data_IF_832204243602
#
_entry.id   IF_832204243602
#
_cell.length_a   1.000
_cell.length_b   1.000
_cell.length_c   1.000
_cell.angle_alpha   90.00
_cell.angle_beta   90.00
_cell.angle_gamma   90.00
#
_symmetry.space_group_name_H-M   'P 1'
#
loop_
_entity.id
_entity.type
_entity.pdbx_description
1 polymer ?
2 non-polymer ?
#
# COMPACT_ATOMS: atom_id res chain seq x y z
N UNK A 1 -39.63 -4.09 -12.30
CA UNK A 1 -39.24 -2.82 -11.63
C UNK A 1 -38.07 -2.14 -12.33
N UNK A 2 -37.02 -2.90 -12.58
CA UNK A 2 -35.78 -2.37 -13.15
C UNK A 2 -35.90 -2.20 -14.66
N UNK A 3 -35.73 -0.95 -15.11
CA UNK A 3 -35.92 -0.59 -16.52
C UNK A 3 -34.58 -0.45 -17.27
N UNK A 4 -33.49 -0.79 -16.59
CA UNK A 4 -32.13 -0.81 -17.16
C UNK A 4 -31.65 0.52 -17.75
N UNK A 5 -31.97 1.62 -17.06
CA UNK A 5 -31.32 2.90 -17.31
C UNK A 5 -30.98 3.58 -15.98
N UNK A 6 -32.00 4.15 -15.33
CA UNK A 6 -31.85 4.85 -14.06
C UNK A 6 -30.48 5.52 -13.91
N UNK A 7 -30.19 6.47 -14.80
CA UNK A 7 -28.93 7.21 -14.74
C UNK A 7 -28.71 7.79 -13.35
N UNK A 8 -27.49 7.69 -12.85
CA UNK A 8 -27.15 8.10 -11.48
C UNK A 8 -27.56 9.56 -11.19
N UNK A 9 -27.85 10.31 -12.25
CA UNK A 9 -28.19 11.73 -12.14
C UNK A 9 -29.45 12.15 -12.89
N UNK A 10 -30.61 11.72 -12.38
CA UNK A 10 -31.91 12.28 -12.74
C UNK A 10 -32.82 12.04 -11.55
N UNK A 11 -32.33 11.22 -10.63
CA UNK A 11 -33.03 10.82 -9.43
C UNK A 11 -32.37 11.48 -8.22
N UNK A 12 -31.10 11.15 -7.98
CA UNK A 12 -30.34 11.72 -6.87
C UNK A 12 -29.43 12.82 -7.39
N UNK A 13 -29.79 14.07 -7.07
CA UNK A 13 -29.06 15.24 -7.56
C UNK A 13 -27.84 15.57 -6.73
N UNK A 14 -28.02 15.66 -5.41
CA UNK A 14 -26.95 16.09 -4.49
C UNK A 14 -25.81 15.08 -4.34
N UNK A 15 -26.11 13.80 -4.54
CA UNK A 15 -25.10 12.74 -4.49
C UNK A 15 -24.19 12.79 -5.72
N UNK A 16 -24.79 12.98 -6.89
CA UNK A 16 -24.05 13.13 -8.14
C UNK A 16 -23.19 14.40 -8.12
N UNK A 17 -23.71 15.45 -7.48
CA UNK A 17 -23.00 16.70 -7.27
C UNK A 17 -21.68 16.46 -6.53
N UNK A 18 -21.77 15.71 -5.43
CA UNK A 18 -20.60 15.38 -4.62
C UNK A 18 -19.67 14.37 -5.32
N UNK A 19 -20.26 13.53 -6.17
CA UNK A 19 -19.51 12.54 -6.94
C UNK A 19 -18.63 13.17 -8.00
N UNK A 20 -19.18 14.15 -8.72
CA UNK A 20 -18.45 14.83 -9.79
C UNK A 20 -17.47 15.89 -9.27
N UNK A 21 -17.74 16.41 -8.06
CA UNK A 21 -16.83 17.35 -7.41
C UNK A 21 -15.53 16.68 -6.96
N UNK A 22 -15.63 15.40 -6.61
CA UNK A 22 -14.46 14.59 -6.29
C UNK A 22 -13.68 14.22 -7.56
N UNK A 23 -14.42 14.03 -8.65
CA UNK A 23 -13.83 13.75 -9.97
C UNK A 23 -13.03 14.94 -10.49
N UNK A 24 -13.54 16.15 -10.23
CA UNK A 24 -12.86 17.40 -10.58
C UNK A 24 -11.61 17.59 -9.72
N UNK A 25 -11.74 17.27 -8.43
CA UNK A 25 -10.64 17.37 -7.48
C UNK A 25 -9.46 16.48 -7.89
N UNK A 26 -9.74 15.22 -8.20
CA UNK A 26 -8.73 14.25 -8.61
C UNK A 26 -8.04 14.63 -9.92
N UNK A 27 -8.77 15.40 -10.75
CA UNK A 27 -8.24 15.88 -12.02
C UNK A 27 -7.48 17.21 -11.90
N UNK A 28 -7.54 17.82 -10.72
CA UNK A 28 -6.91 19.13 -10.49
C UNK A 28 -5.94 19.15 -9.31
N UNK A 29 -5.69 17.98 -8.72
CA UNK A 29 -4.77 17.87 -7.59
C UNK A 29 -3.65 16.88 -7.87
N UNK A 30 -2.43 17.28 -7.52
CA UNK A 30 -1.26 16.41 -7.62
C UNK A 30 -1.21 15.51 -6.39
N UNK A 31 -1.41 14.22 -6.60
CA UNK A 31 -1.41 13.24 -5.52
C UNK A 31 0.01 12.72 -5.27
N UNK A 32 0.59 13.12 -4.14
CA UNK A 32 1.91 12.65 -3.74
C UNK A 32 1.85 11.92 -2.40
N UNK A 33 0.64 11.63 -1.94
CA UNK A 33 0.42 10.79 -0.77
C UNK A 33 0.88 9.36 -1.08
N UNK A 34 1.73 8.82 -0.21
CA UNK A 34 2.45 7.57 -0.46
C UNK A 34 1.58 6.39 -0.91
N UNK A 35 2.05 5.71 -1.96
CA UNK A 35 1.47 4.46 -2.46
C UNK A 35 0.01 4.50 -2.89
N UNK A 36 -0.52 5.69 -3.13
CA UNK A 36 -1.88 5.83 -3.67
C UNK A 36 -1.82 5.91 -5.19
N UNK A 37 -2.72 5.18 -5.84
CA UNK A 37 -2.68 5.03 -7.29
C UNK A 37 -4.06 5.06 -7.93
N UNK A 38 -4.09 5.39 -9.23
CA UNK A 38 -5.32 5.36 -10.01
C UNK A 38 -5.48 3.98 -10.67
N UNK A 39 -6.70 3.45 -10.60
CA UNK A 39 -6.98 2.12 -11.14
C UNK A 39 -7.45 2.16 -12.61
N UNK A 40 -7.40 1.00 -13.25
CA UNK A 40 -7.78 0.85 -14.65
C UNK A 40 -9.30 0.96 -14.85
N UNK A 41 -9.74 1.53 -15.99
CA UNK A 41 -11.16 1.55 -16.36
C UNK A 41 -11.73 0.14 -16.56
N UNK A 42 -10.85 -0.83 -16.81
CA UNK A 42 -11.23 -2.24 -16.88
C UNK A 42 -11.69 -2.74 -15.52
N UNK A 43 -10.97 -2.33 -14.48
CA UNK A 43 -11.28 -2.68 -13.10
C UNK A 43 -12.59 -2.03 -12.64
N UNK A 44 -12.72 -0.73 -12.91
CA UNK A 44 -13.91 0.05 -12.54
C UNK A 44 -15.19 -0.53 -13.12
N UNK A 45 -15.14 -0.89 -14.41
CA UNK A 45 -16.31 -1.40 -15.11
C UNK A 45 -16.62 -2.86 -14.75
N UNK A 46 -15.61 -3.58 -14.28
CA UNK A 46 -15.78 -4.95 -13.78
C UNK A 46 -16.26 -4.95 -12.34
N UNK A 47 -15.94 -3.88 -11.61
CA UNK A 47 -16.36 -3.72 -10.22
C UNK A 47 -17.83 -3.31 -10.15
N UNK A 48 -18.28 -2.56 -11.15
CA UNK A 48 -19.68 -2.16 -11.25
C UNK A 48 -20.45 -3.04 -12.21
N UNK A 49 -20.28 -4.35 -12.06
CA UNK A 49 -20.91 -5.34 -12.93
C UNK A 49 -22.08 -6.03 -12.23
N UNK A 50 -22.75 -6.92 -12.96
CA UNK A 50 -23.92 -7.65 -12.46
C UNK A 50 -23.53 -8.77 -11.49
N UNK A 51 -22.24 -8.94 -11.25
CA UNK A 51 -21.71 -9.96 -10.35
C UNK A 51 -21.91 -9.64 -8.86
N UNK A 52 -22.39 -8.43 -8.58
CA UNK A 52 -22.73 -8.01 -7.22
C UNK A 52 -24.00 -8.69 -6.70
N UNK A 53 -24.83 -9.14 -7.64
CA UNK A 53 -26.08 -9.85 -7.31
C UNK A 53 -25.84 -11.31 -6.93
N UNK A 54 -24.70 -11.86 -7.35
CA UNK A 54 -24.37 -13.26 -7.09
C UNK A 54 -23.85 -13.48 -5.68
N UNK A 55 -24.47 -14.44 -4.98
CA UNK A 55 -24.04 -14.86 -3.65
C UNK A 55 -23.40 -16.24 -3.71
N UNK A 56 -22.07 -16.26 -3.72
CA UNK A 56 -21.31 -17.50 -3.73
C UNK A 56 -20.48 -17.61 -2.46
N UNK A 57 -20.86 -18.55 -1.61
CA UNK A 57 -20.22 -18.72 -0.30
C UNK A 57 -19.33 -19.97 -0.29
N UNK A 58 -18.06 -19.77 0.05
CA UNK A 58 -17.09 -20.87 0.13
C UNK A 58 -15.92 -20.70 -0.83
N UNK A 59 -15.50 -21.81 -1.42
CA UNK A 59 -14.35 -21.84 -2.33
C UNK A 59 -14.70 -22.50 -3.67
N UNK A 60 -14.02 -22.09 -4.76
CA UNK A 60 -14.31 -22.60 -6.12
C UNK A 60 -14.21 -24.12 -6.24
N UNK A 61 -15.23 -24.74 -6.82
CA UNK A 61 -15.29 -26.19 -6.99
C UNK A 61 -16.00 -26.91 -5.86
N UNK A 62 -16.04 -26.27 -4.69
CA UNK A 62 -16.67 -26.85 -3.50
C UNK A 62 -17.53 -25.84 -2.74
N UNK A 63 -18.52 -25.30 -3.44
CA UNK A 63 -19.46 -24.32 -2.88
C UNK A 63 -20.61 -25.04 -2.18
N UNK A 64 -21.34 -24.31 -1.34
CA UNK A 64 -22.49 -24.86 -0.63
C UNK A 64 -23.73 -24.92 -1.51
N UNK A 65 -23.97 -23.84 -2.27
CA UNK A 65 -25.18 -23.68 -3.05
C UNK A 65 -24.93 -23.87 -4.55
N UNK A 66 -25.94 -24.37 -5.25
CA UNK A 66 -25.86 -24.59 -6.69
C UNK A 66 -25.88 -23.31 -7.49
N UNK A 67 -25.49 -23.40 -8.76
CA UNK A 67 -25.47 -22.25 -9.66
C UNK A 67 -24.17 -21.45 -9.60
N UNK A 68 -23.17 -22.00 -8.91
CA UNK A 68 -21.86 -21.37 -8.79
C UNK A 68 -20.86 -21.93 -9.81
N UNK A 69 -21.40 -22.49 -10.89
CA UNK A 69 -20.59 -23.15 -11.92
C UNK A 69 -19.76 -22.20 -12.78
N UNK A 70 -20.15 -20.93 -12.83
CA UNK A 70 -19.46 -19.93 -13.66
C UNK A 70 -18.58 -18.98 -12.84
N UNK A 71 -19.00 -18.66 -11.63
CA UNK A 71 -18.24 -17.77 -10.74
C UNK A 71 -16.98 -18.43 -10.18
N UNK A 72 -16.95 -19.77 -10.20
CA UNK A 72 -15.77 -20.54 -9.83
C UNK A 72 -14.62 -20.27 -10.81
N UNK A 73 -14.96 -20.08 -12.08
CA UNK A 73 -13.99 -19.76 -13.13
C UNK A 73 -13.45 -18.34 -12.96
N UNK A 74 -14.34 -17.42 -12.60
CA UNK A 74 -13.98 -16.01 -12.39
C UNK A 74 -12.95 -15.88 -11.27
N UNK A 75 -13.18 -16.58 -10.17
CA UNK A 75 -12.30 -16.54 -9.01
C UNK A 75 -10.99 -17.29 -9.28
N UNK A 76 -11.09 -18.40 -10.02
CA UNK A 76 -9.92 -19.22 -10.35
C UNK A 76 -8.90 -18.46 -11.21
N UNK A 77 -9.40 -17.61 -12.10
CA UNK A 77 -8.54 -16.75 -12.92
C UNK A 77 -7.73 -15.78 -12.05
N UNK A 78 -8.38 -15.23 -11.03
CA UNK A 78 -7.73 -14.34 -10.07
C UNK A 78 -6.70 -15.09 -9.22
N UNK A 79 -6.99 -16.36 -8.94
CA UNK A 79 -6.07 -17.21 -8.16
C UNK A 79 -4.86 -17.63 -9.00
N UNK A 80 -5.11 -18.14 -10.20
CA UNK A 80 -4.06 -18.64 -11.09
C UNK A 80 -3.08 -17.56 -11.55
N UNK A 81 -3.59 -16.35 -11.76
CA UNK A 81 -2.77 -15.21 -12.16
C UNK A 81 -1.94 -14.66 -10.99
N UNK A 82 -2.49 -14.76 -9.78
CA UNK A 82 -1.79 -14.34 -8.56
C UNK A 82 -0.62 -15.26 -8.25
N UNK A 83 -0.80 -16.56 -8.52
CA UNK A 83 0.24 -17.56 -8.31
C UNK A 83 1.42 -17.37 -9.25
N UNK A 84 1.12 -17.22 -10.54
CA UNK A 84 2.12 -17.12 -11.59
C UNK A 84 2.93 -15.81 -11.51
N UNK A 85 2.27 -14.74 -11.09
CA UNK A 85 2.88 -13.41 -11.04
C UNK A 85 3.91 -13.26 -9.92
N UNK A 86 3.58 -13.76 -8.74
CA UNK A 86 4.45 -13.62 -7.57
C UNK A 86 5.25 -14.88 -7.26
N UNK A 87 5.08 -15.92 -8.09
CA UNK A 87 5.82 -17.17 -7.95
C UNK A 87 5.44 -17.96 -6.71
N UNK A 88 4.14 -18.09 -6.46
CA UNK A 88 3.63 -18.83 -5.31
C UNK A 88 2.77 -20.01 -5.73
N UNK A 89 2.64 -20.99 -4.84
CA UNK A 89 1.77 -22.15 -5.09
C UNK A 89 0.48 -22.10 -4.27
N UNK A 90 0.18 -20.92 -3.74
CA UNK A 90 -1.04 -20.67 -2.97
C UNK A 90 -1.48 -19.22 -3.12
N UNK A 91 -2.77 -19.01 -3.34
CA UNK A 91 -3.36 -17.68 -3.49
C UNK A 91 -4.78 -17.63 -2.93
N UNK A 92 -5.11 -16.51 -2.28
CA UNK A 92 -6.46 -16.29 -1.76
C UNK A 92 -6.91 -14.86 -2.04
N UNK A 93 -7.93 -14.73 -2.90
CA UNK A 93 -8.41 -13.43 -3.35
C UNK A 93 -9.76 -13.03 -2.75
N UNK A 94 -10.12 -13.66 -1.65
CA UNK A 94 -11.42 -13.44 -1.00
C UNK A 94 -11.47 -12.34 0.07
N UNK A 95 -10.35 -12.07 0.78
CA UNK A 95 -10.37 -11.03 1.81
C UNK A 95 -10.80 -9.65 1.30
N UNK A 96 -11.68 -8.99 2.05
CA UNK A 96 -12.25 -7.70 1.67
C UNK A 96 -11.23 -6.57 1.72
N UNK A 97 -10.30 -6.65 2.67
CA UNK A 97 -9.30 -5.60 2.87
C UNK A 97 -7.96 -6.17 3.34
N UNK A 98 -6.94 -5.32 3.34
CA UNK A 98 -5.60 -5.68 3.83
C UNK A 98 -5.59 -5.96 5.32
N UNK A 99 -6.49 -5.30 6.05
CA UNK A 99 -6.67 -5.54 7.48
C UNK A 99 -7.27 -6.92 7.73
N UNK A 100 -8.18 -7.33 6.86
CA UNK A 100 -8.79 -8.65 6.91
C UNK A 100 -7.82 -9.73 6.42
N UNK A 101 -6.94 -9.36 5.50
CA UNK A 101 -5.91 -10.27 4.97
C UNK A 101 -4.91 -10.64 6.06
N UNK A 102 -4.55 -9.66 6.90
CA UNK A 102 -3.68 -9.89 8.04
C UNK A 102 -4.39 -10.62 9.17
N UNK A 103 -5.66 -10.25 9.39
CA UNK A 103 -6.50 -10.86 10.43
C UNK A 103 -6.57 -12.39 10.32
N UNK A 104 -6.62 -12.88 9.08
CA UNK A 104 -6.66 -14.31 8.80
C UNK A 104 -5.41 -15.04 9.29
N UNK A 105 -4.24 -14.42 9.08
CA UNK A 105 -2.96 -15.01 9.45
C UNK A 105 -2.84 -15.20 10.96
N UNK A 106 -3.28 -14.19 11.72
CA UNK A 106 -3.20 -14.23 13.18
C UNK A 106 -4.13 -15.28 13.79
N UNK A 107 -5.31 -15.45 13.19
CA UNK A 107 -6.30 -16.41 13.69
C UNK A 107 -5.96 -17.85 13.27
N UNK A 108 -5.15 -17.99 12.24
CA UNK A 108 -4.78 -19.30 11.70
C UNK A 108 -3.60 -19.93 12.44
N UNK A 109 -2.59 -19.12 12.76
CA UNK A 109 -1.31 -19.63 13.27
C UNK A 109 -1.03 -19.29 14.73
N UNK A 110 -1.73 -18.28 15.25
CA UNK A 110 -1.48 -17.81 16.62
C UNK A 110 -2.65 -18.01 17.57
N UNK A 111 -2.32 -18.28 18.82
CA UNK A 111 -3.29 -18.36 19.90
C UNK A 111 -3.51 -16.98 20.51
N UNK A 112 -4.74 -16.69 20.99
CA UNK A 112 -5.00 -15.42 21.66
C UNK A 112 -4.16 -15.23 22.92
N UNK A 113 -3.21 -14.30 22.86
CA UNK A 113 -2.31 -14.01 23.97
C UNK A 113 -0.86 -14.37 23.72
N UNK A 114 -0.55 -14.77 22.49
CA UNK A 114 0.81 -15.15 22.10
C UNK A 114 1.72 -13.94 21.92
N UNK A 115 3.00 -14.12 22.21
CA UNK A 115 4.00 -13.07 22.04
C UNK A 115 4.37 -12.95 20.56
N UNK A 116 4.19 -11.75 20.02
CA UNK A 116 4.48 -11.47 18.61
C UNK A 116 5.48 -10.32 18.52
N UNK A 117 6.61 -10.59 17.88
CA UNK A 117 7.65 -9.58 17.69
C UNK A 117 7.41 -8.81 16.39
N UNK A 118 6.52 -7.81 16.47
CA UNK A 118 6.19 -6.98 15.33
C UNK A 118 6.95 -5.68 15.30
N UNK A 119 6.89 -4.98 14.16
CA UNK A 119 7.61 -3.72 13.99
C UNK A 119 6.98 -2.61 14.84
N UNK A 120 7.83 -1.72 15.35
CA UNK A 120 7.42 -0.62 16.22
C UNK A 120 6.46 0.35 15.55
N UNK A 121 5.28 0.52 16.16
CA UNK A 121 4.24 1.41 15.65
C UNK A 121 4.66 2.88 15.69
N UNK A 122 5.42 3.24 16.73
CA UNK A 122 5.90 4.62 16.91
C UNK A 122 6.88 5.06 15.82
N UNK A 123 7.57 4.09 15.22
CA UNK A 123 8.53 4.38 14.15
C UNK A 123 8.16 3.70 12.83
N UNK A 124 7.08 4.19 12.21
CA UNK A 124 6.68 3.75 10.87
C UNK A 124 5.83 2.50 10.78
N UNK A 125 5.52 1.91 11.94
CA UNK A 125 4.76 0.65 11.99
C UNK A 125 3.30 0.77 11.59
N UNK A 126 2.77 -0.31 11.02
CA UNK A 126 1.38 -0.38 10.57
C UNK A 126 0.46 -0.74 11.74
N UNK A 127 -0.80 -0.36 11.63
CA UNK A 127 -1.79 -0.58 12.69
C UNK A 127 -2.06 -2.07 12.94
N UNK A 128 -2.23 -2.83 11.88
CA UNK A 128 -2.48 -4.28 11.99
C UNK A 128 -1.21 -5.06 12.36
N UNK A 129 -0.09 -4.36 12.41
CA UNK A 129 1.21 -4.95 12.71
C UNK A 129 1.57 -4.86 14.20
N UNK A 130 0.61 -4.43 15.01
CA UNK A 130 0.81 -4.28 16.44
C UNK A 130 0.52 -2.86 16.91
N UNK A 131 -0.72 -2.64 17.32
CA UNK A 131 -1.16 -1.33 17.80
C UNK A 131 -2.13 -1.49 18.97
N UNK A 132 -1.97 -0.66 20.02
CA UNK A 132 -2.85 -0.69 21.19
C UNK A 132 -4.33 -0.46 20.87
N UNK A 133 -4.60 0.31 19.82
CA UNK A 133 -5.97 0.63 19.40
C UNK A 133 -6.56 -0.40 18.44
N UNK A 134 -5.69 -1.21 17.82
CA UNK A 134 -6.10 -2.22 16.86
C UNK A 134 -6.32 -3.59 17.51
N UNK A 135 -7.03 -4.48 16.80
CA UNK A 135 -7.30 -5.84 17.28
C UNK A 135 -6.03 -6.68 17.47
N UNK A 136 -5.00 -6.36 16.69
CA UNK A 136 -3.73 -7.08 16.73
C UNK A 136 -3.01 -6.95 18.07
N UNK A 137 -3.08 -5.76 18.66
CA UNK A 137 -2.44 -5.49 19.96
C UNK A 137 -3.31 -5.83 21.15
N UNK A 138 -4.62 -5.82 20.94
CA UNK A 138 -5.58 -6.10 22.01
C UNK A 138 -5.68 -7.60 22.33
N UNK A 139 -5.64 -8.43 21.29
CA UNK A 139 -5.76 -9.88 21.45
C UNK A 139 -4.41 -10.56 21.67
N UNK A 140 -3.37 -10.02 21.05
CA UNK A 140 -2.03 -10.62 21.10
C UNK A 140 -1.03 -9.71 21.80
N UNK A 141 -0.09 -10.33 22.52
CA UNK A 141 1.00 -9.61 23.16
C UNK A 141 2.04 -9.16 22.12
N UNK A 142 2.25 -7.85 22.03
CA UNK A 142 3.15 -7.29 21.03
C UNK A 142 4.42 -6.73 21.67
N UNK A 143 5.56 -7.25 21.23
CA UNK A 143 6.87 -6.73 21.61
C UNK A 143 7.52 -6.08 20.39
N UNK A 144 7.72 -4.74 20.44
CA UNK A 144 8.19 -4.02 19.26
C UNK A 144 9.71 -4.02 19.09
N UNK A 145 10.16 -4.08 17.84
CA UNK A 145 11.58 -3.90 17.51
C UNK A 145 11.76 -2.64 16.67
N UNK A 146 12.85 -1.91 16.92
CA UNK A 146 13.10 -0.63 16.27
C UNK A 146 14.17 -0.67 15.20
N UNK A 147 14.07 0.27 14.26
CA UNK A 147 15.06 0.42 13.19
C UNK A 147 16.24 1.29 13.62
N UNK A 148 17.29 1.32 12.80
CA UNK A 148 18.49 2.11 13.07
C UNK A 148 18.25 3.60 12.77
N UNK A 149 19.28 4.42 13.00
CA UNK A 149 19.18 5.88 12.85
C UNK A 149 18.79 6.34 11.44
N UNK A 150 19.35 5.68 10.42
CA UNK A 150 19.06 6.04 9.03
C UNK A 150 17.69 5.55 8.57
N UNK A 151 17.24 4.43 9.12
CA UNK A 151 15.95 3.86 8.77
C UNK A 151 16.03 2.39 8.40
N UNK A 152 17.24 1.92 8.12
CA UNK A 152 17.48 0.51 7.77
C UNK A 152 17.37 -0.37 9.01
N UNK A 153 17.02 -1.64 8.80
CA UNK A 153 16.77 -2.58 9.91
C UNK A 153 18.06 -3.01 10.60
N UNK A 154 18.05 -2.92 11.93
CA UNK A 154 19.14 -3.42 12.76
C UNK A 154 18.94 -4.92 12.97
N UNK A 155 19.76 -5.71 12.28
CA UNK A 155 19.63 -7.17 12.30
C UNK A 155 20.09 -7.80 13.61
N UNK A 156 21.01 -7.13 14.29
CA UNK A 156 21.49 -7.55 15.60
C UNK A 156 20.42 -7.33 16.69
N UNK A 157 19.63 -6.29 16.51
CA UNK A 157 18.55 -5.96 17.45
C UNK A 157 17.38 -6.93 17.31
N UNK A 158 17.18 -7.45 16.10
CA UNK A 158 16.13 -8.44 15.84
C UNK A 158 16.49 -9.81 16.39
N UNK A 159 17.79 -10.12 16.39
CA UNK A 159 18.29 -11.36 16.96
C UNK A 159 18.16 -11.34 18.48
N UNK A 160 18.31 -10.15 19.06
CA UNK A 160 17.97 -9.90 20.46
C UNK A 160 16.45 -9.78 20.58
N UNK A 161 15.93 -9.86 21.80
CA UNK A 161 14.48 -9.83 22.07
C UNK A 161 13.78 -11.10 21.55
N UNK A 162 14.54 -11.92 20.81
CA UNK A 162 14.04 -13.18 20.26
C UNK A 162 14.27 -14.33 21.24
N UNK A 163 15.31 -14.21 22.05
CA UNK A 163 15.59 -15.18 23.11
C UNK A 163 15.05 -14.67 24.44
N UNK A 164 14.87 -13.36 24.54
CA UNK A 164 14.35 -12.71 25.74
C UNK A 164 12.87 -13.00 25.96
N UNK A 165 12.10 -12.98 24.87
CA UNK A 165 10.64 -13.14 24.93
C UNK A 165 10.15 -14.43 24.26
N UNK A 166 10.93 -14.93 23.31
CA UNK A 166 10.58 -16.12 22.52
C UNK A 166 9.22 -16.01 21.81
N UNK A 167 9.17 -15.27 20.69
CA UNK A 167 7.91 -15.09 19.97
C UNK A 167 7.53 -16.27 19.08
N UNK A 168 6.24 -16.46 18.85
CA UNK A 168 5.74 -17.53 17.98
C UNK A 168 5.64 -17.06 16.54
N UNK A 169 5.62 -15.75 16.34
CA UNK A 169 5.61 -15.14 15.02
C UNK A 169 6.32 -13.79 15.04
N UNK A 170 7.15 -13.54 14.03
CA UNK A 170 7.80 -12.24 13.85
C UNK A 170 7.29 -11.57 12.57
N UNK A 171 6.93 -10.28 12.69
CA UNK A 171 6.39 -9.53 11.56
C UNK A 171 7.46 -8.66 10.91
N UNK A 172 7.77 -8.96 9.65
CA UNK A 172 8.75 -8.20 8.88
C UNK A 172 8.11 -7.41 7.76
N UNK A 173 7.05 -6.68 8.09
CA UNK A 173 6.32 -5.86 7.13
C UNK A 173 7.07 -4.60 6.75
N UNK A 174 6.89 -4.15 5.51
CA UNK A 174 7.55 -2.97 4.99
C UNK A 174 6.96 -1.68 5.56
N UNK A 175 7.84 -0.78 5.99
CA UNK A 175 7.44 0.51 6.55
C UNK A 175 8.02 1.67 5.74
N UNK A 176 7.71 2.90 6.18
CA UNK A 176 8.18 4.11 5.51
C UNK A 176 9.70 4.29 5.59
N UNK A 177 10.24 5.00 4.61
CA UNK A 177 11.68 5.35 4.49
C UNK A 177 12.71 4.23 4.68
N UNK A 178 12.25 2.99 4.83
CA UNK A 178 13.13 1.84 4.94
C UNK A 178 13.59 1.36 3.57
N UNK A 179 14.85 0.96 3.47
CA UNK A 179 15.41 0.45 2.21
C UNK A 179 15.00 -0.98 1.93
N UNK A 180 15.88 -1.73 1.27
CA UNK A 180 15.61 -3.14 0.98
C UNK A 180 15.68 -3.99 2.24
N UNK A 181 14.78 -4.98 2.31
CA UNK A 181 14.72 -5.90 3.44
C UNK A 181 15.38 -7.22 3.07
N UNK A 182 16.37 -7.63 3.84
CA UNK A 182 17.03 -8.91 3.63
C UNK A 182 16.15 -10.03 4.19
N UNK A 183 15.20 -10.49 3.37
CA UNK A 183 14.23 -11.50 3.77
C UNK A 183 14.84 -12.89 3.91
N UNK A 184 16.00 -13.10 3.29
CA UNK A 184 16.75 -14.34 3.45
C UNK A 184 17.32 -14.42 4.87
N UNK A 185 17.70 -13.27 5.42
CA UNK A 185 18.20 -13.17 6.79
C UNK A 185 17.05 -13.33 7.80
N UNK A 186 15.85 -12.91 7.39
CA UNK A 186 14.65 -13.03 8.24
C UNK A 186 14.31 -14.48 8.55
N UNK A 187 14.49 -15.35 7.55
CA UNK A 187 14.18 -16.77 7.68
C UNK A 187 15.15 -17.49 8.61
N UNK A 188 16.43 -17.13 8.52
CA UNK A 188 17.48 -17.72 9.37
C UNK A 188 17.26 -17.45 10.85
N UNK A 189 16.74 -16.26 11.17
CA UNK A 189 16.44 -15.86 12.54
C UNK A 189 15.18 -16.57 13.04
N UNK A 190 14.14 -16.61 12.19
CA UNK A 190 12.85 -17.19 12.54
C UNK A 190 12.90 -18.70 12.77
N UNK A 191 13.77 -19.38 12.04
CA UNK A 191 13.91 -20.84 12.14
C UNK A 191 14.59 -21.29 13.42
N UNK A 192 15.47 -20.44 13.95
CA UNK A 192 16.22 -20.74 15.18
C UNK A 192 15.33 -20.71 16.42
N UNK A 193 14.34 -19.83 16.42
CA UNK A 193 13.38 -19.71 17.53
C UNK A 193 12.25 -20.74 17.37
N UNK A 194 11.92 -21.05 16.12
CA UNK A 194 10.78 -21.90 15.80
C UNK A 194 9.52 -21.07 15.65
N UNK A 195 9.65 -19.96 14.92
CA UNK A 195 8.57 -19.00 14.75
C UNK A 195 8.16 -18.84 13.29
N UNK A 196 6.91 -18.40 13.08
CA UNK A 196 6.40 -18.15 11.74
C UNK A 196 6.92 -16.82 11.20
N UNK A 197 7.26 -16.82 9.91
CA UNK A 197 7.73 -15.60 9.22
C UNK A 197 6.59 -14.98 8.41
N UNK A 198 6.13 -13.82 8.89
CA UNK A 198 5.02 -13.11 8.25
C UNK A 198 5.49 -11.79 7.66
N UNK A 199 5.35 -11.65 6.35
CA UNK A 199 5.79 -10.46 5.62
C UNK A 199 4.61 -9.80 4.90
N UNK A 200 4.43 -8.50 5.14
CA UNK A 200 3.39 -7.72 4.46
C UNK A 200 4.02 -6.81 3.41
N UNK A 201 3.87 -7.19 2.15
CA UNK A 201 4.44 -6.42 1.05
C UNK A 201 3.38 -5.55 0.37
N UNK A 202 2.33 -5.24 1.12
CA UNK A 202 1.21 -4.47 0.57
C UNK A 202 1.70 -3.16 -0.05
N UNK A 203 2.65 -2.52 0.61
CA UNK A 203 3.08 -1.18 0.23
C UNK A 203 3.93 -1.20 -1.04
N UNK A 204 4.60 -2.32 -1.27
CA UNK A 204 5.56 -2.42 -2.36
C UNK A 204 5.22 -3.60 -3.28
N UNK A 205 3.93 -3.81 -3.52
CA UNK A 205 3.47 -4.97 -4.28
C UNK A 205 3.79 -4.80 -5.77
N UNK A 206 3.52 -3.61 -6.29
CA UNK A 206 3.73 -3.34 -7.71
C UNK A 206 5.17 -3.39 -8.17
N UNK A 207 6.08 -3.01 -7.27
CA UNK A 207 7.52 -3.01 -7.57
C UNK A 207 8.07 -4.43 -7.65
N UNK A 208 7.55 -5.32 -6.81
CA UNK A 208 7.90 -6.74 -6.84
C UNK A 208 7.25 -7.41 -8.06
N UNK A 209 6.07 -6.91 -8.44
CA UNK A 209 5.31 -7.40 -9.59
C UNK A 209 6.06 -7.27 -10.91
N UNK A 210 6.79 -6.17 -11.07
CA UNK A 210 7.57 -5.90 -12.28
C UNK A 210 8.97 -6.53 -12.19
N UNK A 211 9.52 -6.56 -10.99
CA UNK A 211 10.86 -7.11 -10.76
C UNK A 211 11.88 -6.04 -10.43
N UNK A 212 11.44 -5.00 -9.71
CA UNK A 212 12.31 -3.91 -9.29
C UNK A 212 12.72 -4.10 -7.83
N UNK A 213 11.78 -4.59 -7.03
CA UNK A 213 12.00 -4.83 -5.61
C UNK A 213 12.06 -6.34 -5.35
N UNK A 214 12.98 -6.79 -4.46
CA UNK A 214 13.13 -8.21 -4.12
C UNK A 214 11.82 -8.88 -3.67
N UNK A 215 11.69 -10.17 -3.96
CA UNK A 215 10.49 -10.93 -3.63
C UNK A 215 10.65 -11.70 -2.31
N UNK A 216 9.80 -11.38 -1.32
CA UNK A 216 9.81 -12.08 -0.04
C UNK A 216 9.15 -13.46 -0.06
N UNK A 217 8.30 -13.70 -1.06
CA UNK A 217 7.51 -14.94 -1.16
C UNK A 217 8.33 -16.25 -1.20
N UNK A 218 9.41 -16.31 -2.00
CA UNK A 218 10.22 -17.54 -2.06
C UNK A 218 10.75 -18.03 -0.70
N UNK A 219 11.11 -17.11 0.18
CA UNK A 219 11.65 -17.46 1.49
C UNK A 219 10.88 -16.80 2.64
N UNK A 220 9.58 -17.07 2.70
CA UNK A 220 8.70 -16.65 3.79
C UNK A 220 7.53 -17.61 3.94
N UNK A 221 7.03 -17.76 5.16
CA UNK A 221 5.91 -18.66 5.43
C UNK A 221 4.60 -18.14 4.84
N UNK A 222 4.16 -16.97 5.31
CA UNK A 222 2.93 -16.34 4.83
C UNK A 222 3.21 -14.91 4.38
N UNK A 223 2.74 -14.56 3.18
CA UNK A 223 2.90 -13.22 2.63
C UNK A 223 1.54 -12.61 2.27
N UNK A 224 1.25 -11.44 2.82
CA UNK A 224 0.01 -10.72 2.53
C UNK A 224 0.26 -9.41 1.80
N UNK A 225 -0.72 -8.97 1.02
CA UNK A 225 -0.63 -7.73 0.25
C UNK A 225 -2.00 -7.15 -0.13
N UNK A 226 -2.03 -5.84 -0.37
CA UNK A 226 -3.23 -5.16 -0.88
C UNK A 226 -3.16 -5.09 -2.41
N UNK A 227 -4.32 -5.17 -3.06
CA UNK A 227 -4.38 -5.29 -4.51
C UNK A 227 -4.77 -3.97 -5.15
N UNK A 228 -4.41 -2.87 -4.48
CA UNK A 228 -5.03 -1.57 -4.76
C UNK A 228 -4.08 -0.43 -4.44
N UNK A 229 -2.79 -0.74 -4.36
CA UNK A 229 -1.78 0.24 -3.98
C UNK A 229 -0.76 0.44 -5.10
N UNK A 230 0.41 -0.14 -4.92
CA UNK A 230 1.47 -0.07 -5.93
C UNK A 230 1.25 -1.13 -7.01
N UNK A 231 0.07 -1.74 -7.02
CA UNK A 231 -0.29 -2.72 -8.03
C UNK A 231 -1.43 -2.22 -8.92
N UNK A 232 -1.95 -1.05 -8.58
CA UNK A 232 -3.09 -0.48 -9.31
C UNK A 232 -4.23 -1.49 -9.41
N UNK A 233 -5.01 -1.60 -8.34
CA UNK A 233 -5.98 -2.66 -8.20
C UNK A 233 -7.27 -2.21 -7.56
N UNK A 234 -8.32 -3.00 -7.73
CA UNK A 234 -9.46 -2.97 -6.82
C UNK A 234 -9.02 -3.00 -5.36
N UNK A 235 -9.70 -2.23 -4.51
CA UNK A 235 -9.40 -2.20 -3.08
C UNK A 235 -9.76 -3.53 -2.41
N UNK A 236 -8.73 -4.29 -2.02
CA UNK A 236 -8.90 -5.60 -1.40
C UNK A 236 -7.62 -6.16 -0.81
N UNK A 237 -7.64 -7.46 -0.51
CA UNK A 237 -6.49 -8.15 0.07
C UNK A 237 -6.10 -9.41 -0.68
N UNK A 238 -4.94 -9.96 -0.34
CA UNK A 238 -4.42 -11.17 -0.97
C UNK A 238 -3.49 -11.92 -0.02
N UNK A 239 -3.67 -13.24 0.07
CA UNK A 239 -2.78 -14.09 0.85
C UNK A 239 -2.01 -15.04 -0.07
N UNK A 240 -0.68 -14.97 -0.01
CA UNK A 240 0.19 -15.80 -0.83
C UNK A 240 1.17 -16.60 0.03
N UNK A 241 1.48 -17.81 -0.42
CA UNK A 241 2.43 -18.69 0.28
C UNK A 241 3.16 -19.61 -0.69
N UNK A 242 4.43 -19.89 -0.38
CA UNK A 242 5.27 -20.74 -1.22
C UNK A 242 6.11 -21.71 -0.38
N UNK A 243 6.06 -22.98 -0.74
CA UNK A 243 6.87 -24.02 -0.10
C UNK A 243 6.38 -24.45 1.26
N UNK A 244 5.06 -24.53 1.43
CA UNK A 244 4.45 -24.96 2.68
C UNK A 244 3.70 -26.27 2.54
N UNK A 245 3.25 -26.81 3.66
CA UNK A 245 2.46 -28.04 3.68
C UNK A 245 0.97 -27.73 3.49
N UNK A 246 0.23 -28.70 2.95
CA UNK A 246 -1.19 -28.55 2.68
C UNK A 246 -2.03 -28.38 3.94
N UNK A 247 -1.51 -28.87 5.06
CA UNK A 247 -2.16 -28.72 6.37
C UNK A 247 -2.03 -27.29 6.89
N UNK A 248 -1.06 -26.54 6.36
CA UNK A 248 -0.88 -25.14 6.71
C UNK A 248 -1.61 -24.21 5.74
N UNK A 249 -1.86 -24.69 4.52
CA UNK A 249 -2.64 -23.94 3.53
C UNK A 249 -4.12 -23.91 3.92
N UNK A 250 -4.61 -25.03 4.43
CA UNK A 250 -6.00 -25.16 4.85
C UNK A 250 -6.29 -24.42 6.16
N UNK A 251 -5.22 -24.09 6.89
CA UNK A 251 -5.32 -23.22 8.06
C UNK A 251 -5.72 -21.81 7.67
N UNK A 252 -5.08 -21.30 6.60
CA UNK A 252 -5.36 -19.97 6.07
C UNK A 252 -6.69 -19.92 5.32
N UNK A 253 -7.04 -21.02 4.65
CA UNK A 253 -8.32 -21.15 3.96
C UNK A 253 -9.50 -21.07 4.93
N UNK A 254 -9.38 -21.76 6.06
CA UNK A 254 -10.39 -21.74 7.11
C UNK A 254 -10.38 -20.42 7.87
N UNK A 255 -9.26 -19.71 7.81
CA UNK A 255 -9.10 -18.42 8.51
C UNK A 255 -9.86 -17.28 7.83
N UNK A 256 -10.01 -17.38 6.51
CA UNK A 256 -10.79 -16.39 5.75
C UNK A 256 -12.27 -16.74 5.86
N UNK A 257 -12.63 -17.93 5.39
CA UNK A 257 -13.99 -18.45 5.53
C UNK A 257 -13.94 -19.91 6.01
N UNK A 258 -14.70 -20.23 7.07
CA UNK A 258 -15.58 -19.35 7.84
C UNK A 258 -14.88 -18.71 9.04
N UNK A 259 -13.75 -18.07 8.80
CA UNK A 259 -12.96 -17.45 9.85
C UNK A 259 -13.50 -16.12 10.32
N UNK A 260 -13.31 -15.09 9.49
CA UNK A 260 -13.72 -13.73 9.86
C UNK A 260 -14.76 -13.10 8.96
N UNK A 261 -14.96 -13.69 7.78
CA UNK A 261 -15.92 -13.16 6.80
C UNK A 261 -16.78 -14.24 6.16
N UNK A 262 -17.93 -13.84 5.63
CA UNK A 262 -18.86 -14.77 4.99
C UNK A 262 -18.56 -14.96 3.51
N UNK A 263 -19.49 -14.51 2.66
CA UNK A 263 -19.34 -14.61 1.22
C UNK A 263 -18.49 -13.47 0.66
N UNK A 264 -17.53 -13.80 -0.22
CA UNK A 264 -16.64 -12.82 -0.84
C UNK A 264 -17.35 -11.95 -1.89
N UNK A 265 -16.81 -10.75 -2.13
CA UNK A 265 -17.36 -9.83 -3.12
C UNK A 265 -16.85 -10.20 -4.51
N UNK A 266 -17.70 -10.87 -5.29
CA UNK A 266 -17.33 -11.39 -6.61
C UNK A 266 -17.06 -10.30 -7.66
N UNK A 267 -17.73 -9.15 -7.50
CA UNK A 267 -17.53 -8.02 -8.41
C UNK A 267 -16.14 -7.40 -8.26
N UNK A 268 -15.59 -7.46 -7.05
CA UNK A 268 -14.24 -6.99 -6.77
C UNK A 268 -13.21 -8.03 -7.26
N UNK A 269 -13.53 -9.30 -7.08
CA UNK A 269 -12.67 -10.41 -7.52
C UNK A 269 -12.52 -10.43 -9.05
N UNK A 270 -13.59 -10.07 -9.75
CA UNK A 270 -13.56 -9.89 -11.20
C UNK A 270 -12.63 -8.75 -11.60
N UNK A 271 -12.58 -7.71 -10.76
CA UNK A 271 -11.65 -6.61 -10.93
C UNK A 271 -10.22 -6.98 -10.55
N UNK A 272 -10.10 -7.97 -9.66
CA UNK A 272 -8.79 -8.48 -9.24
C UNK A 272 -8.13 -9.32 -10.34
N UNK A 273 -8.94 -10.09 -11.06
CA UNK A 273 -8.46 -10.97 -12.12
C UNK A 273 -7.91 -10.20 -13.31
N UNK A 274 -8.57 -9.11 -13.67
CA UNK A 274 -8.14 -8.27 -14.79
C UNK A 274 -6.92 -7.41 -14.43
N UNK A 275 -6.83 -7.01 -13.17
CA UNK A 275 -5.73 -6.16 -12.69
C UNK A 275 -4.39 -6.92 -12.66
N UNK A 276 -4.46 -8.21 -12.37
CA UNK A 276 -3.28 -9.08 -12.36
C UNK A 276 -2.75 -9.35 -13.77
N UNK A 277 -3.66 -9.39 -14.74
CA UNK A 277 -3.30 -9.58 -16.14
C UNK A 277 -2.59 -8.36 -16.70
N UNK A 278 -3.00 -7.17 -16.24
CA UNK A 278 -2.39 -5.91 -16.65
C UNK A 278 -0.99 -5.73 -16.08
N UNK A 279 -0.76 -6.33 -14.90
CA UNK A 279 0.55 -6.28 -14.24
C UNK A 279 1.56 -7.20 -14.93
N UNK A 280 1.06 -8.21 -15.65
CA UNK A 280 1.89 -9.16 -16.37
C UNK A 280 2.43 -8.57 -17.68
N UNK A 281 1.84 -7.47 -18.13
CA UNK A 281 2.22 -6.80 -19.38
C UNK A 281 3.62 -6.18 -19.30
N UNK A 282 4.34 -6.15 -20.44
CA UNK A 282 5.67 -5.51 -20.47
C UNK A 282 5.59 -3.99 -20.33
N UNK A 283 4.42 -3.44 -20.54
CA UNK A 283 4.18 -1.99 -20.38
C UNK A 283 4.06 -1.60 -18.92
N UNK A 284 3.67 -2.55 -18.07
CA UNK A 284 3.59 -2.35 -16.62
C UNK A 284 4.99 -2.28 -16.01
N UNK A 285 5.93 -3.00 -16.61
CA UNK A 285 7.33 -3.01 -16.18
C UNK A 285 7.98 -1.66 -16.41
N UNK A 286 7.82 -1.11 -17.61
CA UNK A 286 8.39 0.19 -17.99
C UNK A 286 7.79 1.34 -17.16
N UNK A 287 6.52 1.18 -16.77
CA UNK A 287 5.87 2.12 -15.87
C UNK A 287 6.48 2.07 -14.48
N UNK A 288 6.65 0.86 -13.95
CA UNK A 288 7.13 0.65 -12.59
C UNK A 288 8.59 1.05 -12.41
N UNK A 289 9.38 0.93 -13.49
CA UNK A 289 10.76 1.39 -13.51
C UNK A 289 10.81 2.92 -13.51
N UNK A 290 9.81 3.54 -14.13
CA UNK A 290 9.71 4.99 -14.21
C UNK A 290 9.21 5.59 -12.90
N UNK A 291 8.58 4.76 -12.06
CA UNK A 291 8.15 5.17 -10.72
C UNK A 291 9.36 5.42 -9.82
N UNK A 292 10.29 4.46 -9.82
CA UNK A 292 11.52 4.57 -9.04
C UNK A 292 12.48 5.60 -9.62
N UNK A 293 12.37 5.81 -10.94
CA UNK A 293 13.19 6.78 -11.67
C UNK A 293 12.80 8.22 -11.30
N UNK A 294 11.50 8.45 -11.12
CA UNK A 294 10.99 9.75 -10.70
C UNK A 294 11.26 10.05 -9.23
N UNK A 295 11.25 9.00 -8.41
CA UNK A 295 11.53 9.12 -6.98
C UNK A 295 12.97 9.60 -6.74
N UNK A 296 13.90 9.07 -7.51
CA UNK A 296 15.31 9.45 -7.42
C UNK A 296 15.56 10.88 -7.93
N UNK A 297 14.82 11.26 -8.97
CA UNK A 297 14.93 12.59 -9.58
C UNK A 297 14.47 13.70 -8.65
N UNK A 298 13.47 13.39 -7.81
CA UNK A 298 12.93 14.37 -6.85
C UNK A 298 13.88 14.62 -5.68
N UNK A 299 14.52 13.57 -5.19
CA UNK A 299 15.49 13.66 -4.09
C UNK A 299 16.65 14.58 -4.48
N UNK A 300 17.07 14.50 -5.73
CA UNK A 300 18.14 15.35 -6.28
C UNK A 300 17.81 16.84 -6.16
N UNK A 301 16.54 17.19 -6.40
CA UNK A 301 16.09 18.58 -6.35
C UNK A 301 16.07 19.12 -4.92
N UNK A 302 15.51 18.33 -3.99
CA UNK A 302 15.42 18.72 -2.58
C UNK A 302 16.78 18.89 -1.92
N UNK A 303 17.75 18.07 -2.30
CA UNK A 303 19.11 18.15 -1.75
C UNK A 303 19.84 19.40 -2.23
N UNK A 304 19.61 19.79 -3.48
CA UNK A 304 20.22 20.98 -4.06
C UNK A 304 19.64 22.28 -3.51
N UNK A 305 18.40 22.21 -3.01
CA UNK A 305 17.73 23.36 -2.43
C UNK A 305 17.98 23.51 -0.92
N UNK A 306 18.83 22.63 -0.39
CA UNK A 306 19.25 22.70 1.02
C UNK A 306 18.34 22.01 2.01
N UNK A 307 17.43 21.18 1.50
CA UNK A 307 16.50 20.44 2.35
C UNK A 307 17.00 19.03 2.62
N UNK A 308 16.96 18.63 3.90
CA UNK A 308 17.44 17.32 4.31
C UNK A 308 16.46 16.21 3.96
N UNK A 309 16.99 15.15 3.35
CA UNK A 309 16.22 13.96 3.01
C UNK A 309 16.73 12.78 3.84
N UNK A 310 15.80 12.06 4.47
CA UNK A 310 16.13 10.93 5.33
C UNK A 310 16.80 9.80 4.53
N UNK A 311 17.86 9.25 5.09
CA UNK A 311 18.63 8.13 4.50
C UNK A 311 19.49 8.53 3.29
N UNK A 312 19.61 9.85 3.05
CA UNK A 312 20.45 10.36 1.96
C UNK A 312 19.74 10.37 0.62
N UNK A 313 19.23 9.22 0.21
CA UNK A 313 18.47 9.08 -1.03
C UNK A 313 17.34 8.07 -0.90
N UNK A 314 16.60 7.86 -1.97
CA UNK A 314 15.49 6.90 -1.98
C UNK A 314 15.91 5.55 -2.54
N UNK A 315 15.33 4.50 -1.96
CA UNK A 315 15.60 3.13 -2.39
C UNK A 315 14.54 2.67 -3.38
N UNK A 316 13.29 3.05 -3.14
CA UNK A 316 12.16 2.66 -3.98
C UNK A 316 11.36 3.85 -4.52
N UNK A 317 10.19 4.12 -3.93
CA UNK A 317 9.29 5.16 -4.42
C UNK A 317 8.83 6.12 -3.32
N UNK A 318 9.29 5.87 -2.09
CA UNK A 318 8.99 6.71 -0.94
C UNK A 318 10.24 7.39 -0.40
N UNK A 319 10.11 8.68 -0.10
CA UNK A 319 11.16 9.43 0.59
C UNK A 319 10.56 10.43 1.58
N UNK A 320 11.22 10.59 2.72
CA UNK A 320 10.75 11.50 3.76
C UNK A 320 11.64 12.74 3.81
N UNK A 321 11.00 13.91 3.82
CA UNK A 321 11.72 15.19 3.84
C UNK A 321 11.80 15.73 5.27
N UNK A 322 13.03 15.88 5.76
CA UNK A 322 13.30 16.41 7.10
C UNK A 322 13.21 17.93 7.08
N UNK A 323 12.50 18.49 8.06
CA UNK A 323 12.28 19.95 8.13
C UNK A 323 12.68 20.54 9.48
N UNK A 324 13.49 19.81 10.24
CA UNK A 324 13.95 20.25 11.56
C UNK A 324 14.91 21.45 11.44
N UNK A 325 15.85 21.35 10.50
CA UNK A 325 16.85 22.40 10.27
C UNK A 325 16.23 23.68 9.69
N UNK A 326 15.15 23.53 8.94
CA UNK A 326 14.44 24.65 8.34
C UNK A 326 13.47 25.32 9.33
N UNK A 327 13.34 24.71 10.51
CA UNK A 327 12.45 25.17 11.58
C UNK A 327 10.98 25.28 11.15
N UNK A 328 10.53 24.30 10.38
CA UNK A 328 9.15 24.22 9.94
C UNK A 328 8.51 22.89 10.32
N UNK A 329 7.22 22.93 10.63
CA UNK A 329 6.48 21.74 11.02
C UNK A 329 5.80 21.10 9.82
N UNK A 330 5.60 19.78 9.89
CA UNK A 330 4.97 19.01 8.82
C UNK A 330 3.50 19.32 8.66
N UNK A 331 2.89 19.84 9.73
CA UNK A 331 1.49 20.27 9.69
C UNK A 331 1.34 21.55 8.87
N UNK A 332 2.30 22.46 9.00
CA UNK A 332 2.31 23.72 8.26
C UNK A 332 2.72 23.53 6.81
N UNK A 333 3.54 22.53 6.55
CA UNK A 333 3.96 22.18 5.20
C UNK A 333 2.83 21.50 4.43
N UNK A 334 2.01 20.75 5.16
CA UNK A 334 0.86 20.04 4.58
C UNK A 334 -0.20 21.04 4.10
N UNK A 335 -0.53 22.00 4.95
CA UNK A 335 -1.55 23.01 4.66
C UNK A 335 -1.13 23.98 3.56
N UNK A 336 0.16 24.33 3.55
CA UNK A 336 0.71 25.25 2.54
C UNK A 336 0.72 24.62 1.15
N UNK A 337 1.16 23.37 1.07
CA UNK A 337 1.20 22.63 -0.19
C UNK A 337 -0.20 22.18 -0.62
N UNK A 338 -1.08 21.96 0.36
CA UNK A 338 -2.46 21.59 0.11
C UNK A 338 -3.24 22.67 -0.62
N UNK A 339 -2.94 23.93 -0.30
CA UNK A 339 -3.59 25.08 -0.94
C UNK A 339 -3.10 25.31 -2.37
N UNK A 340 -1.88 24.85 -2.66
CA UNK A 340 -1.32 24.91 -4.01
C UNK A 340 -1.68 23.66 -4.82
N UNK A 341 -2.66 22.91 -4.32
CA UNK A 341 -3.16 21.67 -4.95
C UNK A 341 -2.13 20.54 -5.03
N UNK A 342 -1.27 20.47 -4.02
CA UNK A 342 -0.30 19.39 -3.88
C UNK A 342 -0.65 18.57 -2.63
N UNK A 343 -1.08 17.33 -2.85
CA UNK A 343 -1.55 16.47 -1.76
C UNK A 343 -0.43 15.62 -1.17
N UNK A 344 0.15 16.11 -0.07
CA UNK A 344 1.15 15.37 0.70
C UNK A 344 0.65 15.16 2.13
N UNK A 345 1.21 14.15 2.81
CA UNK A 345 0.84 13.88 4.20
C UNK A 345 2.00 14.14 5.17
N UNK A 346 1.65 14.63 6.36
CA UNK A 346 2.62 14.92 7.41
C UNK A 346 3.17 13.63 8.02
N UNK A 347 4.49 13.58 8.22
CA UNK A 347 5.15 12.39 8.74
C UNK A 347 6.25 12.71 9.75
N UNK A 348 6.33 11.91 10.81
CA UNK A 348 7.32 12.10 11.87
C UNK A 348 8.73 11.68 11.43
N UNK A 349 9.71 12.50 11.81
CA UNK A 349 11.12 12.21 11.53
C UNK A 349 11.76 11.42 12.68
N UNK A 350 12.81 10.64 12.38
CA UNK A 350 13.58 9.99 13.46
C UNK A 350 14.15 11.04 14.42
N UNK A 351 13.95 10.80 15.72
CA UNK A 351 14.29 11.77 16.78
C UNK A 351 13.56 13.11 16.61
N UNK A 352 12.24 13.04 16.67
CA UNK A 352 11.38 14.20 16.47
C UNK A 352 11.25 15.01 17.76
N UNK A 353 11.61 16.32 17.69
CA UNK A 353 11.46 17.22 18.84
C UNK A 353 10.00 17.60 19.11
N UNK A 354 9.18 17.63 18.06
CA UNK A 354 7.78 18.01 18.17
C UNK A 354 6.84 16.81 18.31
N UNK A 355 5.55 17.10 18.53
CA UNK A 355 4.51 16.08 18.69
C UNK A 355 4.37 15.21 17.44
N UNK A 356 4.12 13.89 17.63
CA UNK A 356 3.88 12.97 16.51
C UNK A 356 2.64 13.30 15.67
N UNK A 357 1.88 14.31 16.10
CA UNK A 357 0.73 14.82 15.35
C UNK A 357 1.07 16.11 14.61
N UNK A 358 2.15 16.76 15.05
CA UNK A 358 2.66 17.98 14.38
C UNK A 358 3.73 17.58 13.36
N UNK A 359 4.42 16.46 13.64
CA UNK A 359 5.24 15.69 12.68
C UNK A 359 6.54 16.24 12.09
N UNK A 360 6.77 17.54 12.16
CA UNK A 360 7.98 18.19 11.62
C UNK A 360 8.61 17.61 10.34
N UNK A 361 7.78 17.09 9.44
CA UNK A 361 8.24 16.49 8.19
C UNK A 361 7.10 16.02 7.30
N UNK A 362 7.43 15.73 6.04
CA UNK A 362 6.42 15.28 5.06
C UNK A 362 6.85 14.02 4.30
N UNK A 363 5.85 13.23 3.90
CA UNK A 363 6.07 11.98 3.17
C UNK A 363 5.54 12.11 1.74
N UNK A 364 6.40 11.81 0.77
CA UNK A 364 6.06 11.96 -0.66
C UNK A 364 6.20 10.62 -1.41
N UNK A 365 5.15 10.27 -2.14
CA UNK A 365 5.15 9.08 -3.00
C UNK A 365 5.03 9.46 -4.47
N UNK A 366 5.42 8.55 -5.34
CA UNK A 366 5.47 8.83 -6.79
C UNK A 366 4.65 7.90 -7.72
N UNK A 367 3.82 6.99 -7.15
CA UNK A 367 3.11 6.10 -8.06
C UNK A 367 1.92 6.74 -8.77
N UNK A 368 1.33 7.75 -8.14
CA UNK A 368 0.14 8.44 -8.68
C UNK A 368 0.48 9.33 -9.88
N UNK A 369 1.60 10.04 -9.78
CA UNK A 369 2.05 10.97 -10.83
C UNK A 369 2.59 10.25 -12.07
N UNK A 370 3.23 9.10 -11.87
CA UNK A 370 3.77 8.29 -12.96
C UNK A 370 2.64 7.65 -13.77
N UNK A 371 1.56 7.29 -13.08
CA UNK A 371 0.35 6.73 -13.72
C UNK A 371 -0.32 7.76 -14.62
N UNK A 372 -0.12 9.04 -14.29
CA UNK A 372 -0.72 10.16 -15.02
C UNK A 372 0.03 10.48 -16.30
N UNK A 373 1.35 10.36 -16.26
CA UNK A 373 2.20 10.62 -17.43
C UNK A 373 3.38 11.53 -17.15
N UNK A 374 3.75 11.66 -15.88
CA UNK A 374 4.89 12.47 -15.46
C UNK A 374 6.20 11.73 -15.66
N UNK A 375 7.13 12.38 -16.36
CA UNK A 375 8.48 11.84 -16.54
C UNK A 375 9.47 12.56 -15.64
N UNK A 376 10.76 12.29 -15.84
CA UNK A 376 11.83 12.88 -15.03
C UNK A 376 11.87 14.42 -15.10
N UNK A 377 11.63 14.96 -16.29
CA UNK A 377 11.61 16.41 -16.49
C UNK A 377 10.41 17.06 -15.82
N UNK A 378 9.29 16.33 -15.75
CA UNK A 378 8.08 16.79 -15.08
C UNK A 378 8.14 16.59 -13.57
N UNK A 379 8.88 15.56 -13.14
CA UNK A 379 9.04 15.25 -11.72
C UNK A 379 9.95 16.26 -11.02
N UNK A 380 10.98 16.72 -11.73
CA UNK A 380 11.92 17.71 -11.20
C UNK A 380 11.30 19.11 -11.17
N UNK A 381 10.39 19.37 -12.11
CA UNK A 381 9.67 20.63 -12.18
C UNK A 381 8.71 20.77 -11.00
N UNK A 382 8.02 19.67 -10.68
CA UNK A 382 7.07 19.63 -9.56
C UNK A 382 7.78 19.74 -8.21
N UNK A 383 8.92 19.07 -8.08
CA UNK A 383 9.73 19.13 -6.87
C UNK A 383 10.30 20.54 -6.66
N UNK A 384 10.55 21.24 -7.77
CA UNK A 384 11.01 22.63 -7.73
C UNK A 384 9.94 23.58 -7.21
N UNK A 385 8.69 23.30 -7.57
CA UNK A 385 7.55 24.09 -7.11
C UNK A 385 7.28 23.92 -5.62
N UNK A 386 7.52 22.70 -5.12
CA UNK A 386 7.32 22.37 -3.71
C UNK A 386 8.28 23.16 -2.81
N UNK A 387 9.52 23.28 -3.25
CA UNK A 387 10.54 24.02 -2.51
C UNK A 387 10.27 25.52 -2.51
N UNK A 388 9.64 26.01 -3.57
CA UNK A 388 9.23 27.42 -3.67
C UNK A 388 8.22 27.79 -2.59
N UNK A 389 7.32 26.85 -2.28
CA UNK A 389 6.31 27.02 -1.24
C UNK A 389 6.92 26.95 0.15
N UNK A 390 7.89 26.05 0.33
CA UNK A 390 8.56 25.86 1.62
C UNK A 390 9.50 27.01 1.98
N UNK A 391 10.04 27.68 0.97
CA UNK A 391 10.89 28.86 1.17
C UNK A 391 10.08 30.05 1.67
N UNK A 392 9.04 30.40 0.92
CA UNK A 392 8.11 31.45 1.31
C UNK A 392 6.83 30.81 1.85
N UNK A 393 6.90 30.33 3.09
CA UNK A 393 5.84 29.52 3.69
C UNK A 393 4.56 30.28 4.04
N UNK A 394 4.71 31.56 4.40
CA UNK A 394 3.57 32.40 4.77
C UNK A 394 3.19 33.44 3.72
N UNK A 395 3.96 33.49 2.63
CA UNK A 395 3.65 34.38 1.51
C UNK A 395 2.54 33.79 0.66
N UNK A 396 1.38 34.43 0.69
CA UNK A 396 0.17 33.93 0.01
C UNK A 396 0.24 34.06 -1.51
N UNK A 397 0.98 35.05 -2.00
CA UNK A 397 1.13 35.28 -3.44
C UNK A 397 1.86 34.13 -4.13
N UNK A 398 2.86 33.58 -3.45
CA UNK A 398 3.67 32.47 -3.98
C UNK A 398 2.83 31.19 -4.11
N UNK A 399 1.96 30.95 -3.13
CA UNK A 399 1.09 29.77 -3.11
C UNK A 399 0.11 29.78 -4.29
N UNK A 400 -0.42 30.96 -4.62
CA UNK A 400 -1.33 31.12 -5.76
C UNK A 400 -0.60 31.01 -7.09
N UNK A 401 0.68 31.40 -7.10
CA UNK A 401 1.53 31.29 -8.28
C UNK A 401 1.76 29.83 -8.69
N UNK A 402 2.01 28.98 -7.70
CA UNK A 402 2.25 27.56 -7.91
C UNK A 402 0.98 26.83 -8.34
N UNK A 403 -0.13 27.13 -7.68
CA UNK A 403 -1.42 26.51 -7.96
C UNK A 403 -1.82 26.65 -9.43
N UNK A 404 -1.56 27.83 -10.00
CA UNK A 404 -1.83 28.11 -11.42
C UNK A 404 -1.04 27.21 -12.35
N UNK A 405 0.21 26.94 -11.98
CA UNK A 405 1.08 26.04 -12.74
C UNK A 405 0.65 24.58 -12.57
N UNK A 406 0.13 24.27 -11.38
CA UNK A 406 -0.40 22.93 -11.07
C UNK A 406 -1.68 22.65 -11.88
N UNK A 407 -2.55 23.66 -11.95
CA UNK A 407 -3.79 23.56 -12.72
C UNK A 407 -3.54 23.39 -14.21
N UNK A 408 -2.44 23.97 -14.69
CA UNK A 408 -2.05 23.87 -16.09
C UNK A 408 -1.51 22.47 -16.44
N UNK A 409 -0.61 21.95 -15.60
CA UNK A 409 0.00 20.64 -15.83
C UNK A 409 -0.99 19.49 -15.65
N UNK A 410 -2.02 19.72 -14.82
CA UNK A 410 -3.11 18.77 -14.66
C UNK A 410 -4.02 18.76 -15.88
N UNK A 411 -4.18 19.92 -16.51
CA UNK A 411 -4.96 20.06 -17.74
C UNK A 411 -4.20 19.48 -18.93
N UNK A 412 -2.87 19.52 -18.86
CA UNK A 412 -2.01 18.93 -19.89
C UNK A 412 -1.89 17.42 -19.73
N UNK A 413 -1.85 16.96 -18.49
CA UNK A 413 -1.75 15.54 -18.18
C UNK A 413 -2.96 15.05 -17.39
N UNK A 414 -4.01 14.57 -18.11
CA UNK A 414 -5.21 14.06 -17.45
C UNK A 414 -5.04 12.62 -16.96
N UNK A 415 -5.83 12.25 -15.95
CA UNK A 415 -5.80 10.88 -15.41
C UNK A 415 -6.43 9.91 -16.41
N UNK A 416 -7.66 10.21 -16.82
CA UNK A 416 -8.37 9.43 -17.83
C UNK A 416 -8.55 10.27 -19.08
N UNK A 417 -7.73 10.00 -20.09
CA UNK A 417 -7.68 10.82 -21.31
C UNK A 417 -8.91 10.61 -22.20
X LIG B 1 -4.63 0.76 7.10
X LIG B 1 -3.56 1.58 6.80
X LIG B 1 -3.02 2.50 7.85
X LIG B 1 -2.99 1.55 5.52
X LIG B 1 -1.92 2.36 5.21
X LIG B 1 -3.51 0.69 4.55
X LIG B 1 -2.67 0.40 3.34
X LIG B 1 -4.60 -0.13 4.86
X LIG B 1 -5.16 -0.09 6.14
X LIG B 1 -5.18 -1.07 3.83
X LIG B 1 -6.49 -0.68 3.45
X LIG B 1 -6.83 0.78 2.86
X LIG B 1 -5.62 1.33 2.15
X LIG B 1 -7.23 1.70 3.98
X LIG B 1 -7.98 0.67 1.87
#
# INVERSE_FOLDING_TARGET
MLKREMNIADYDAELWQAMEQEKVRQEEHIELIASENYTSPRVMQAQGSQLTNKFAEGYPGKRYYGGCEYVDIVEQLAIDRAKELFGADYANVQPHSGSQANFAVYTALLEPGDTVLGMNLAHGGHLTHGSPVNFSGKLYNIVPYGIDATGHIDYADLEKQAKEHKPKMIIGGFSAYSGVVDWAKMREIADSIGAYLFVDMAHVAGLVAAGVYPNPVPHAHVVTTTTHKTLAGPRGGLILAKGGSEELYKKLNSAVFPGGQGGPLMHVIAGKAVALKEAMEPEFKTYQQQVAKNAKAMVEVFLERGYKVVSGGTDNHLFLVDLVDKNLTGKEADAALGRANITVNKNSVPNDPKSPFVTSGIRVGTPAITRRGFKEAEAKELAGWMCDVLDSINDEAVIERIKGKVLDICARYPVYA
PLP N1 C2 C2A C3 O3 C4 C4A C5 C6 C5A O4P P O1P O2P O3P
#
